data_IF_298445829006
#
_entry.id   IF_298445829006
#
_cell.length_a   1.000
_cell.length_b   1.000
_cell.length_c   1.000
_cell.angle_alpha   90.00
_cell.angle_beta   90.00
_cell.angle_gamma   90.00
#
_symmetry.space_group_name_H-M   'P 1'
#
loop_
_entity.id
_entity.type
_entity.pdbx_description
1 polymer ?
#
# COMPACT_ATOMS: atom_id res chain seq x y z
N UNK A 1 7.17 10.46 17.06
CA UNK A 1 7.72 10.22 15.88
C UNK A 1 6.70 8.95 15.02
N UNK A 2 6.81 9.44 13.40
CA UNK A 2 5.53 9.02 12.79
C UNK A 2 5.72 8.46 11.49
N UNK A 3 5.57 7.37 10.99
CA UNK A 3 5.52 7.09 9.39
C UNK A 3 4.35 7.47 8.92
N UNK A 4 4.76 8.60 7.65
CA UNK A 4 4.05 9.00 6.89
C UNK A 4 3.83 8.05 5.55
N UNK A 5 2.79 8.35 5.11
CA UNK A 5 2.32 7.37 3.72
C UNK A 5 1.81 8.46 2.86
N UNK A 6 2.26 8.79 1.46
CA UNK A 6 1.81 9.49 0.71
C UNK A 6 0.00 9.07 0.61
N UNK A 7 -0.41 9.72 0.22
CA UNK A 7 -2.40 9.70 0.12
C UNK A 7 -1.81 9.57 -1.79
N UNK A 8 -0.94 9.90 -2.52
CA UNK A 8 -1.16 10.21 -4.14
C UNK A 8 -0.44 8.50 -4.30
N UNK A 9 0.51 8.25 -3.94
CA UNK A 9 1.64 7.39 -4.54
C UNK A 9 1.79 6.00 -3.36
N UNK A 10 1.27 6.65 -2.08
CA UNK A 10 0.94 4.95 -1.35
C UNK A 10 2.61 4.52 -0.39
N UNK A 11 3.37 5.62 -1.21
CA UNK A 11 4.93 5.45 -0.52
C UNK A 11 5.01 5.89 1.19
N UNK A 12 5.79 4.92 1.44
CA UNK A 12 5.53 4.88 3.18
C UNK A 12 6.86 6.07 3.59
N UNK A 13 7.40 6.51 4.15
CA UNK A 13 8.52 6.91 4.90
C UNK A 13 9.30 6.77 6.29
N UNK A 14 10.31 7.56 6.29
CA UNK A 14 10.90 6.92 7.73
C UNK A 14 10.07 7.57 8.68
N UNK A 15 9.76 7.48 9.90
CA UNK A 15 9.23 8.06 10.90
C UNK A 15 10.15 9.73 11.18
N UNK A 16 9.62 10.49 11.31
CA UNK A 16 9.96 12.00 11.47
C UNK A 16 8.03 12.82 12.53
N UNK A 17 8.95 14.04 12.70
CA UNK A 17 7.96 14.55 14.17
C UNK A 17 6.76 15.35 13.05
N UNK A 18 7.11 15.77 11.63
CA UNK A 18 6.12 16.02 10.76
C UNK A 18 6.11 15.78 9.97
N UNK A 19 5.10 15.35 9.07
CA UNK A 19 4.87 14.74 7.69
C UNK A 19 5.74 15.85 6.49
N UNK A 20 6.22 14.62 5.84
CA UNK A 20 7.71 15.24 4.63
C UNK A 20 6.71 16.43 4.21
N UNK A 21 7.68 17.90 3.48
CA UNK A 21 7.41 18.85 2.69
C UNK A 21 6.72 18.07 1.25
N UNK A 22 7.94 16.83 0.90
CA UNK A 22 7.70 16.37 -0.42
C UNK A 22 7.69 14.79 -0.96
N UNK A 23 6.77 14.76 -1.24
CA UNK A 23 7.09 13.42 -2.09
C UNK A 23 8.20 12.86 -2.94
N UNK A 24 9.21 12.72 -2.82
CA UNK A 24 10.42 12.31 -3.96
C UNK A 24 9.72 11.30 -5.36
N UNK A 25 8.81 10.43 -4.80
CA UNK A 25 8.42 9.35 -5.89
C UNK A 25 7.63 10.59 -7.07
N UNK A 26 6.51 11.25 -5.67
CA UNK A 26 5.30 11.89 -6.87
C UNK A 26 5.71 13.04 -7.57
N UNK A 27 6.76 13.53 -7.05
CA UNK A 27 7.87 14.53 -8.03
C UNK A 27 8.66 14.16 -9.14
N UNK A 28 9.06 12.85 -8.29
CA UNK A 28 9.63 12.44 -10.15
C UNK A 28 9.00 11.85 -11.52
N UNK A 29 9.26 12.45 -12.33
CA UNK A 29 8.32 12.89 -13.81
C UNK A 29 7.77 11.63 -14.14
N UNK A 30 7.86 10.38 -13.43
CA UNK A 30 7.21 9.01 -13.94
C UNK A 30 5.95 8.56 -12.89
N UNK A 31 5.64 9.60 -12.12
CA UNK A 31 4.69 9.89 -11.30
C UNK A 31 3.70 11.32 -11.27
N UNK A 32 2.98 11.64 -10.31
CA UNK A 32 2.49 13.32 -10.52
C UNK A 32 2.28 13.60 -8.83
N UNK A 33 1.98 14.62 -8.82
CA UNK A 33 0.94 15.33 -7.50
C UNK A 33 0.20 15.14 -7.46
N UNK A 34 -1.05 14.89 -6.37
CA UNK A 34 -2.18 14.80 -6.20
C UNK A 34 -3.15 16.17 -6.99
N UNK A 35 -4.14 16.51 -7.28
CA UNK A 35 -4.56 17.44 -7.12
C UNK A 35 -5.20 18.76 -6.41
N UNK A 36 -4.92 17.58 -5.22
CA UNK A 36 -5.24 18.70 -4.01
C UNK A 36 -3.78 19.10 -3.42
N UNK A 37 -2.59 18.96 -3.96
CA UNK A 37 -1.39 18.82 -3.66
C UNK A 37 -0.70 17.44 -2.80
N UNK A 38 0.00 17.87 -2.17
CA UNK A 38 0.63 16.57 -1.74
C UNK A 38 0.16 16.33 -0.18
N UNK A 39 -0.41 15.49 -0.10
CA UNK A 39 -1.20 14.91 1.37
C UNK A 39 -0.82 13.75 1.70
N UNK A 40 -0.65 13.28 3.38
CA UNK A 40 -0.21 12.56 4.06
C UNK A 40 -1.54 11.74 4.94
N UNK A 41 -0.85 10.14 5.10
CA UNK A 41 -1.80 9.85 6.11
C UNK A 41 -1.03 8.79 7.22
N UNK A 42 -1.19 7.86 7.62
CA UNK A 42 -0.54 6.78 8.93
C UNK A 42 -1.16 5.48 8.18
N UNK A 43 -0.82 4.54 8.16
CA UNK A 43 -1.02 2.79 8.73
C UNK A 43 -2.43 2.72 9.53
N UNK A 44 -1.98 3.54 10.54
CA UNK A 44 -2.94 3.48 11.75
C UNK A 44 -4.40 4.22 11.31
N UNK A 45 -3.69 5.65 10.15
CA UNK A 45 -5.41 6.23 10.26
C UNK A 45 -5.87 4.67 8.70
N UNK A 46 -4.93 4.62 7.93
CA UNK A 46 -5.59 3.63 7.09
C UNK A 46 -6.20 2.54 7.51
N UNK A 47 -5.78 2.15 8.30
CA UNK A 47 -6.90 0.20 9.15
C UNK A 47 -8.34 0.94 9.25
N UNK A 48 -8.18 2.19 10.12
CA UNK A 48 -9.85 2.81 10.68
C UNK A 48 -10.85 2.63 9.36
N UNK A 49 -10.33 2.78 8.22
CA UNK A 49 -11.42 3.07 7.07
C UNK A 49 -11.36 2.06 5.57
N UNK A 50 -9.79 1.25 5.45
CA UNK A 50 -9.88 0.23 4.51
C UNK A 50 -9.69 -0.88 5.15
N UNK A 51 -9.28 -1.74 4.16
CA UNK A 51 -9.45 -3.19 4.10
C UNK A 51 -9.06 -3.79 3.25
N UNK A 52 -8.00 -5.00 3.24
CA UNK A 52 -7.79 -5.99 1.52
C UNK A 52 -8.62 -6.85 1.49
N UNK A 53 -9.22 -6.93 0.46
CA UNK A 53 -9.62 -8.27 0.28
C UNK A 53 -9.08 -9.13 -0.97
N UNK A 54 -9.09 -10.55 -0.64
CA UNK A 54 -8.21 -11.55 -0.89
C UNK A 54 -8.95 -12.41 -2.14
N UNK A 55 -8.41 -12.00 -2.79
CA UNK A 55 -9.26 -13.15 -4.15
C UNK A 55 -8.22 -14.35 -4.51
N UNK A 56 -8.33 -15.50 -4.71
CA UNK A 56 -7.86 -16.48 -5.67
C UNK A 56 -7.86 -16.18 -7.15
N UNK A 57 -6.73 -16.17 -8.24
CA UNK A 57 -7.22 -15.58 -9.21
C UNK A 57 -7.21 -16.56 -10.09
N UNK A 58 -6.09 -17.76 -9.82
CA UNK A 58 -6.59 -19.08 -10.39
C UNK A 58 -5.70 -19.77 -9.39
N UNK A 59 -5.21 -21.09 -9.62
CA UNK A 59 -4.45 -21.94 -8.52
C UNK A 59 -2.85 -21.68 -8.04
N UNK A 60 -2.69 -21.69 -7.35
CA UNK A 60 -1.43 -20.96 -7.06
C UNK A 60 -1.00 -19.59 -6.61
N UNK A 61 -2.03 -18.57 -7.69
CA UNK A 61 -2.01 -17.52 -7.47
C UNK A 61 -3.17 -16.39 -6.30
N UNK A 62 -2.84 -15.83 -5.99
CA UNK A 62 -3.64 -15.11 -4.80
C UNK A 62 -3.52 -13.75 -5.01
N UNK A 63 -4.51 -13.13 -5.32
CA UNK A 63 -4.63 -11.54 -5.41
C UNK A 63 -4.75 -10.40 -3.85
N UNK A 64 -4.34 -9.45 -3.76
CA UNK A 64 -4.14 -8.64 -2.40
C UNK A 64 -4.53 -7.31 -3.04
N UNK A 65 -5.87 -6.82 -2.37
CA UNK A 65 -6.18 -5.35 -3.41
C UNK A 65 -6.87 -4.73 -1.87
N UNK A 66 -6.58 -3.14 -1.69
CA UNK A 66 -7.15 -2.50 -0.43
C UNK A 66 -8.30 -1.84 -0.96
N UNK A 67 -9.10 -1.81 -0.20
CA UNK A 67 -10.74 -1.87 -0.47
C UNK A 67 -11.49 -0.46 0.89
N UNK A 68 -11.68 0.59 0.36
CA UNK A 68 -11.87 1.22 -0.33
C UNK A 68 -10.23 1.42 -1.50
N UNK A 69 -10.18 1.99 -2.49
CA UNK A 69 -8.93 2.36 -3.31
C UNK A 69 -8.28 3.15 -2.87
N UNK A 70 -6.95 2.86 -2.85
CA UNK A 70 -6.12 3.65 -2.21
C UNK A 70 -4.93 4.17 -2.94
N UNK A 71 -4.36 5.12 -3.42
CA UNK A 71 -3.36 5.79 -4.00
C UNK A 71 -3.41 5.29 -5.60
N UNK A 72 -2.39 4.87 -5.84
CA UNK A 72 -2.28 4.67 -7.48
C UNK A 72 -3.46 3.21 -7.45
N UNK A 73 -3.63 2.45 -6.45
CA UNK A 73 -4.04 1.60 -6.88
C UNK A 73 -4.01 -0.21 -7.06
N UNK A 74 -2.69 0.26 -6.21
CA UNK A 74 -1.60 -0.77 -6.58
C UNK A 74 -1.94 -2.31 -5.91
N UNK A 75 -1.77 -3.15 -6.10
CA UNK A 75 -2.82 -5.07 -6.08
C UNK A 75 -1.39 -5.85 -6.00
N UNK A 76 -1.55 -6.04 -4.70
CA UNK A 76 -0.35 -7.38 -4.72
C UNK A 76 -0.46 -8.71 -5.15
N UNK A 77 0.32 -9.42 -5.75
CA UNK A 77 0.32 -10.82 -5.71
C UNK A 77 0.67 -11.90 -5.40
N UNK A 78 0.05 -13.05 -4.37
CA UNK A 78 1.04 -13.73 -3.68
C UNK A 78 0.54 -14.91 -4.57
N UNK A 79 2.46 -15.59 -5.23
CA UNK A 79 2.85 -16.74 -6.30
C UNK A 79 2.97 -17.90 -5.03
N UNK A 80 2.42 -18.64 -5.18
CA UNK A 80 2.47 -20.43 -4.44
C UNK A 80 2.96 -21.65 -4.97
N UNK A 81 4.01 -21.50 -4.87
CA UNK A 81 4.77 -22.98 -5.78
C UNK A 81 5.16 -24.04 -4.62
N UNK A 82 5.26 -25.37 -5.17
CA UNK A 82 5.74 -25.95 -4.02
C UNK A 82 7.23 -25.78 -3.71
N UNK A 83 7.86 -25.39 -4.07
CA UNK A 83 9.06 -24.99 -3.43
C UNK A 83 9.50 -23.11 -2.69
N UNK A 84 8.47 -22.74 -2.60
CA UNK A 84 8.37 -21.15 -1.89
C UNK A 84 7.06 -20.37 -2.59
N UNK A 85 7.11 -19.44 -1.94
CA UNK A 85 6.14 -18.42 -2.41
C UNK A 85 7.12 -16.84 -2.73
N UNK A 86 6.59 -16.44 -3.73
CA UNK A 86 6.88 -15.07 -4.11
C UNK A 86 5.81 -13.83 -3.66
N UNK A 87 6.26 -12.93 -3.38
CA UNK A 87 5.24 -11.74 -2.95
C UNK A 87 5.19 -10.86 -4.58
N UNK A 88 4.63 -10.76 -5.62
CA UNK A 88 4.85 -9.82 -6.38
C UNK A 88 4.22 -8.58 -6.46
N UNK A 89 4.92 -7.15 -6.16
CA UNK A 89 4.28 -5.85 -5.84
C UNK A 89 4.55 -6.05 -4.56
N UNK A 90 4.34 -4.65 -3.57
CA UNK A 90 3.93 -4.38 -2.28
C UNK A 90 2.48 -3.89 -2.21
N UNK A 91 1.79 -4.00 -1.08
CA UNK A 91 1.03 -3.01 -0.91
C UNK A 91 0.55 -2.33 0.50
N UNK A 92 0.43 -0.84 0.53
CA UNK A 92 0.22 -0.47 1.47
C UNK A 92 -0.47 -0.68 2.80
N UNK A 93 -1.40 -1.14 2.58
CA UNK A 93 -2.26 -1.53 3.92
C UNK A 93 -2.12 -3.07 4.38
N UNK A 94 -1.37 -2.83 5.64
CA UNK A 94 -0.95 -4.18 6.42
C UNK A 94 -1.66 -4.07 7.84
N UNK A 95 -2.82 -5.14 7.67
CA UNK A 95 -3.94 -4.83 9.07
C UNK A 95 -3.71 -6.37 9.67
N UNK A 96 -4.29 -6.90 10.74
CA UNK A 96 -4.45 -8.27 11.38
C UNK A 96 -5.20 -9.29 10.76
N UNK A 97 -6.07 -9.00 9.93
CA UNK A 97 -7.43 -9.70 8.79
C UNK A 97 -6.12 -10.20 7.82
N UNK A 98 -5.18 -9.57 7.03
CA UNK A 98 -4.66 -9.73 6.18
C UNK A 98 -3.21 -10.68 6.76
N UNK A 99 -2.94 -10.47 7.48
CA UNK A 99 -1.95 -11.62 8.33
C UNK A 99 -2.56 -12.87 8.56
N UNK A 100 -3.84 -12.87 9.55
CA UNK A 100 -4.27 -13.94 9.79
C UNK A 100 -4.60 -15.02 8.20
N UNK A 101 -4.67 -14.00 7.43
CA UNK A 101 -5.61 -14.66 5.69
C UNK A 101 -4.42 -15.51 4.82
N UNK A 102 -3.12 -15.17 5.56
CA UNK A 102 -1.72 -15.42 3.97
C UNK A 102 -0.79 -16.12 4.67
#
# INVERSE_FOLDING_TARGET
MTNFMCKTCGIQFAATENAPTHCLICEDERQYVGWQGQQWTTLADLQTDHHNIIKTIEPGLTGIGTHPGFAIGQRALLVQTPVGNLLWDCISLIDAPTIAAI
#
